data_IF_837951876480
#
_entry.id   IF_837951876480
#
_cell.length_a   1.000
_cell.length_b   1.000
_cell.length_c   1.000
_cell.angle_alpha   90.00
_cell.angle_beta   90.00
_cell.angle_gamma   90.00
#
_symmetry.space_group_name_H-M   'P 1'
#
loop_
_entity.id
_entity.type
_entity.pdbx_description
1 polymer ?
#
# COMPACT_ATOMS: atom_id res chain seq x y z
N UNK A 1 9.31 -2.59 9.60
CA UNK A 1 9.09 -1.66 9.01
C UNK A 1 9.02 -0.43 9.80
N UNK A 2 7.90 -0.81 10.82
CA UNK A 2 7.84 0.56 11.66
C UNK A 2 8.94 0.61 12.85
N UNK A 3 9.60 -0.48 13.36
CA UNK A 3 10.37 -0.07 14.15
C UNK A 3 11.59 0.30 13.73
N UNK A 4 12.18 0.32 12.14
CA UNK A 4 13.16 0.73 11.40
C UNK A 4 12.95 2.30 11.44
N UNK A 5 11.58 3.03 11.10
CA UNK A 5 11.04 4.22 10.75
C UNK A 5 11.13 4.88 12.39
N UNK A 6 10.81 4.07 13.24
CA UNK A 6 10.60 5.16 14.47
C UNK A 6 12.56 4.90 15.05
N UNK A 7 13.28 4.18 14.88
CA UNK A 7 14.97 4.06 15.37
C UNK A 7 15.47 5.39 13.96
N UNK A 8 15.21 5.28 12.86
CA UNK A 8 15.46 6.77 12.22
C UNK A 8 15.16 7.84 12.64
N UNK A 9 13.78 7.85 13.35
CA UNK A 9 13.18 9.74 14.10
C UNK A 9 14.04 9.50 15.58
N UNK A 10 14.39 8.67 16.52
CA UNK A 10 14.80 8.74 17.28
C UNK A 10 16.61 8.97 17.23
N UNK A 11 16.86 8.64 16.13
CA UNK A 11 18.22 8.97 15.58
C UNK A 11 18.54 10.32 14.95
N UNK A 12 17.81 10.96 14.33
CA UNK A 12 17.73 11.96 13.88
C UNK A 12 16.98 13.02 15.31
N UNK A 13 16.35 12.84 16.00
CA UNK A 13 16.17 13.65 16.98
C UNK A 13 17.71 13.29 18.10
N UNK A 14 18.19 12.53 18.03
CA UNK A 14 19.77 12.44 18.88
C UNK A 14 20.38 13.60 18.22
N UNK A 15 20.50 12.89 16.87
CA UNK A 15 21.81 14.14 15.89
C UNK A 15 21.33 15.48 16.29
N UNK A 16 20.16 16.05 16.22
CA UNK A 16 19.71 17.22 16.66
C UNK A 16 20.16 17.64 17.66
N UNK A 17 20.13 17.16 18.87
CA UNK A 17 20.60 17.48 20.10
C UNK A 17 21.77 17.58 20.30
N UNK A 18 22.38 17.16 19.56
CA UNK A 18 23.72 16.95 19.69
C UNK A 18 24.51 17.99 19.20
N UNK A 19 23.83 18.54 18.20
CA UNK A 19 24.40 19.67 17.16
C UNK A 19 23.81 21.18 18.28
N UNK A 20 22.83 20.54 18.86
CA UNK A 20 22.51 22.20 19.73
C UNK A 20 23.23 21.55 21.15
N UNK A 21 24.05 20.95 21.04
CA UNK A 21 24.85 21.30 22.29
C UNK A 21 24.30 20.92 23.75
N UNK A 22 22.71 20.23 23.74
CA UNK A 22 21.94 19.96 25.28
C UNK A 22 23.04 18.61 25.47
N UNK A 23 23.67 18.92 27.12
CA UNK A 23 24.28 18.10 27.75
C UNK A 23 23.27 16.98 27.80
N UNK A 24 22.73 16.03 27.12
CA UNK A 24 21.94 14.57 27.94
C UNK A 24 22.72 13.45 27.65
N UNK A 25 22.79 13.07 29.08
CA UNK A 25 23.76 11.73 29.25
C UNK A 25 22.81 10.61 27.84
N UNK A 26 24.16 10.18 27.56
CA UNK A 26 23.98 9.00 26.53
C UNK A 26 22.69 7.74 26.98
N UNK A 27 22.99 7.56 28.51
CA UNK A 27 22.20 6.36 28.72
C UNK A 27 21.06 6.58 28.85
N UNK A 28 20.55 7.73 28.63
CA UNK A 28 18.84 8.22 28.88
C UNK A 28 17.95 7.84 27.32
N UNK A 29 18.94 8.41 26.18
CA UNK A 29 18.23 8.37 25.14
C UNK A 29 18.24 6.53 24.61
N UNK A 30 19.52 5.34 25.20
CA UNK A 30 19.04 4.30 24.62
C UNK A 30 17.50 3.54 25.55
N UNK A 31 17.57 3.89 27.11
CA UNK A 31 16.36 3.81 27.58
C UNK A 31 14.92 4.18 27.03
N UNK A 32 15.00 5.72 26.92
CA UNK A 32 13.39 6.13 25.71
C UNK A 32 13.45 5.73 24.66
N UNK A 33 14.52 5.31 23.82
CA UNK A 33 14.35 4.30 22.84
C UNK A 33 13.62 3.17 23.01
N UNK A 34 14.32 1.95 23.57
CA UNK A 34 13.57 0.92 24.25
C UNK A 34 12.28 1.42 24.92
N UNK A 35 11.74 2.38 25.69
CA UNK A 35 10.84 2.56 26.27
C UNK A 35 9.97 2.52 24.82
N UNK A 36 10.32 3.87 23.98
CA UNK A 36 9.25 4.34 22.86
C UNK A 36 9.07 3.16 21.60
N UNK A 37 10.20 2.31 21.41
CA UNK A 37 9.49 1.18 20.85
C UNK A 37 8.91 0.14 21.58
N UNK A 38 9.12 -0.29 23.32
CA UNK A 38 8.30 -1.37 23.47
C UNK A 38 6.86 -0.25 23.37
N UNK A 39 6.17 0.74 23.77
CA UNK A 39 5.24 1.70 23.65
C UNK A 39 5.03 1.69 22.41
N UNK A 40 5.37 1.65 21.54
CA UNK A 40 5.11 1.92 19.82
C UNK A 40 4.36 0.30 19.66
N UNK A 41 5.11 -0.83 20.17
CA UNK A 41 4.64 -2.09 20.05
C UNK A 41 3.48 -2.51 20.56
N UNK A 42 3.28 -2.30 21.93
CA UNK A 42 2.32 -2.47 22.44
C UNK A 42 0.58 -1.72 22.29
N UNK A 43 1.21 -0.71 21.93
CA UNK A 43 0.02 0.71 21.43
C UNK A 43 -0.36 -0.19 19.96
N UNK A 44 0.25 -0.32 18.93
CA UNK A 44 0.00 -1.17 17.59
C UNK A 44 -0.74 -2.26 17.66
N UNK A 45 -0.42 -3.03 18.93
CA UNK A 45 -1.17 -4.17 18.97
C UNK A 45 -2.28 -4.37 19.76
N UNK A 46 -2.55 -3.27 20.42
CA UNK A 46 -3.85 -2.88 21.74
C UNK A 46 -4.49 -2.35 20.08
N UNK A 47 -4.20 -1.29 19.41
CA UNK A 47 -4.67 -0.81 18.00
C UNK A 47 -5.48 -1.89 17.09
N UNK A 48 -4.47 -2.79 17.01
CA UNK A 48 -4.71 -4.11 16.05
C UNK A 48 -5.99 -5.28 16.81
N UNK A 49 -5.93 -5.68 17.76
CA UNK A 49 -7.01 -6.30 18.69
C UNK A 49 -7.97 -5.52 18.90
N UNK A 50 -8.07 -4.22 19.14
CA UNK A 50 -9.59 -3.14 18.98
C UNK A 50 -10.29 -3.38 17.91
N UNK A 51 -9.58 -3.20 16.90
CA UNK A 51 -10.07 -3.09 15.11
C UNK A 51 -10.36 -4.11 14.84
N UNK A 52 -9.97 -5.04 15.53
CA UNK A 52 -10.35 -6.94 14.96
C UNK A 52 -11.51 -7.01 15.86
N UNK A 53 -11.69 -6.70 17.24
CA UNK A 53 -12.99 -6.64 17.51
C UNK A 53 -13.96 -6.04 17.57
N UNK A 54 -13.85 -4.96 16.85
CA UNK A 54 -14.49 -3.62 15.93
C UNK A 54 -15.24 -4.43 14.81
N UNK A 55 -14.08 -5.17 14.03
CA UNK A 55 -14.96 -5.85 12.82
C UNK A 55 -15.58 -7.01 13.06
N UNK A 56 -15.32 -7.55 14.38
CA UNK A 56 -16.50 -9.00 14.65
C UNK A 56 -17.42 -8.54 14.89
N UNK A 57 -17.64 -7.05 15.29
CA UNK A 57 -19.10 -6.59 15.50
C UNK A 57 -19.24 -5.83 14.38
N UNK A 58 -18.96 -6.09 13.20
CA UNK A 58 -19.95 -5.52 12.28
C UNK A 58 -19.48 -4.26 11.98
N UNK A 59 -18.19 -3.44 13.02
CA UNK A 59 -17.77 -1.88 12.69
C UNK A 59 -16.99 -1.84 11.57
N UNK A 60 -16.54 -1.06 10.92
CA UNK A 60 -15.15 -0.93 9.79
C UNK A 60 -15.10 -2.28 8.88
N UNK A 61 -16.42 -2.79 8.62
CA UNK A 61 -16.77 -3.70 7.79
C UNK A 61 -17.09 -2.98 6.35
N UNK A 62 -16.51 -3.82 4.90
CA UNK A 62 -16.56 -3.46 4.09
C UNK A 62 -17.74 -3.97 3.13
N UNK A 63 -18.59 -3.98 2.87
CA UNK A 63 -19.52 -4.57 2.22
C UNK A 63 -19.17 -5.10 0.80
N UNK A 64 -18.78 -7.05 0.67
CA UNK A 64 -18.23 -7.71 -0.27
C UNK A 64 -19.14 -8.38 -0.85
N UNK A 65 -19.10 -8.36 -2.59
CA UNK A 65 -19.32 -9.26 -3.03
C UNK A 65 -18.11 -10.57 -3.84
N UNK A 66 -18.88 -10.99 -4.25
CA UNK A 66 -17.98 -12.59 -4.50
C UNK A 66 -18.94 -13.03 -5.78
N UNK A 67 -17.67 -13.18 -6.72
CA UNK A 67 -17.95 -13.36 -7.77
C UNK A 67 -17.29 -14.56 -8.59
N UNK A 68 -17.80 -15.59 -9.54
CA UNK A 68 -16.95 -17.15 -9.83
C UNK A 68 -18.41 -18.19 -10.19
N UNK A 69 -17.50 -19.16 -10.37
CA UNK A 69 -18.33 -20.18 -10.38
C UNK A 69 -19.12 -20.75 -8.81
N UNK A 70 -20.06 -21.35 -9.00
CA UNK A 70 -20.64 -21.73 -7.45
C UNK A 70 -19.67 -22.31 -6.53
N UNK A 71 -18.78 -23.15 -6.43
CA UNK A 71 -18.53 -24.03 -6.10
C UNK A 71 -17.00 -23.20 -5.69
N UNK A 72 -16.56 -22.16 -6.36
CA UNK A 72 -15.07 -21.69 -6.12
C UNK A 72 -16.08 -20.46 -4.98
N UNK A 73 -16.91 -19.91 -5.21
CA UNK A 73 -17.72 -18.72 -4.83
C UNK A 73 -18.04 -19.11 -3.12
N UNK A 74 -18.39 -20.38 -2.94
CA UNK A 74 -18.62 -20.76 -1.87
C UNK A 74 -17.39 -21.23 -1.20
N UNK A 75 -16.60 -21.66 -1.47
CA UNK A 75 -15.12 -22.17 -0.93
C UNK A 75 -14.84 -20.04 -0.44
N UNK A 76 -14.54 -19.78 -1.42
CA UNK A 76 -14.10 -18.17 -1.56
C UNK A 76 -14.94 -17.54 0.23
N UNK A 77 -16.31 -17.53 0.46
CA UNK A 77 -17.30 -17.24 1.26
C UNK A 77 -16.48 -17.97 2.59
N UNK A 78 -16.33 -19.08 2.36
CA UNK A 78 -16.07 -19.99 3.81
C UNK A 78 -14.39 -19.50 4.72
N UNK A 79 -13.60 -18.69 3.29
CA UNK A 79 -12.78 -18.65 3.38
C UNK A 79 -12.74 -16.82 4.31
N UNK A 80 -13.34 -16.37 3.61
CA UNK A 80 -14.04 -14.87 3.90
C UNK A 80 -13.96 -14.63 5.62
N UNK A 81 -15.10 -15.85 5.48
CA UNK A 81 -15.99 -15.85 7.04
C UNK A 81 -14.88 -16.11 8.39
N UNK A 82 -14.03 -17.34 7.67
CA UNK A 82 -12.84 -17.56 8.83
C UNK A 82 -11.97 -16.16 9.39
N UNK A 83 -12.04 -15.33 8.47
CA UNK A 83 -10.62 -13.76 8.47
C UNK A 83 -11.69 -12.97 8.55
N UNK A 84 -12.25 -12.73 9.48
CA UNK A 84 -12.92 -11.42 9.63
C UNK A 84 -11.87 -10.36 10.19
N UNK A 85 -10.65 -10.58 10.48
CA UNK A 85 -9.50 -9.47 10.62
C UNK A 85 -9.53 -8.96 8.99
N UNK A 86 -9.68 -9.38 7.74
CA UNK A 86 -9.81 -8.73 6.56
C UNK A 86 -11.19 -7.55 6.98
N UNK A 87 -11.90 -7.59 7.59
CA UNK A 87 -12.57 -6.32 7.46
C UNK A 87 -14.22 -6.23 5.84
N UNK A 88 -13.85 -7.96 5.52
CA UNK A 88 -14.50 -8.34 4.46
C UNK A 88 -16.07 -9.11 4.90
N UNK A 89 -17.19 -7.90 5.18
CA UNK A 89 -18.39 -8.52 5.02
C UNK A 89 -18.74 -9.31 3.74
N UNK A 90 -18.85 -10.29 3.68
CA UNK A 90 -19.82 -10.92 2.55
C UNK A 90 -21.60 -10.58 2.41
N UNK A 91 -21.95 -9.95 1.24
CA UNK A 91 -23.43 -9.58 1.41
C UNK A 91 -24.24 -10.25 0.16
N UNK A 92 -23.53 -10.68 -0.73
CA UNK A 92 -24.04 -11.52 -2.29
C UNK A 92 -22.72 -11.87 -3.18
N UNK A 93 -23.52 -13.04 -4.12
CA UNK A 93 -22.60 -13.42 -4.78
C UNK A 93 -22.61 -13.05 -6.27
N UNK A 94 -22.52 -12.89 -7.22
CA UNK A 94 -22.38 -13.45 -8.77
C UNK A 94 -21.86 -14.90 -9.14
N UNK A 95 -22.58 -15.22 -9.66
CA UNK A 95 -22.58 -16.57 -10.46
C UNK A 95 -22.18 -16.84 -12.00
N UNK A 96 -21.59 -17.91 -12.53
CA UNK A 96 -21.85 -17.75 -13.56
C UNK A 96 -23.51 -17.98 -14.21
N UNK A 97 -23.71 -16.88 -15.19
CA UNK A 97 -24.63 -16.73 -15.84
C UNK A 97 -25.86 -18.17 -16.31
N UNK A 98 -25.26 -19.00 -16.67
CA UNK A 98 -25.63 -20.75 -16.36
C UNK A 98 -26.22 -21.05 -15.24
N UNK A 99 -25.49 -20.90 -14.47
CA UNK A 99 -25.59 -21.08 -12.79
C UNK A 99 -26.77 -20.37 -12.10
N UNK A 100 -26.49 -18.94 -12.53
CA UNK A 100 -27.55 -17.98 -11.89
C UNK A 100 -28.94 -18.78 -11.68
N UNK A 101 -30.01 -18.80 -13.00
CA UNK A 101 -30.90 -19.78 -12.97
C UNK A 101 -31.30 -20.83 -11.75
N UNK A 102 -30.40 -21.66 -11.63
CA UNK A 102 -30.40 -22.42 -10.63
C UNK A 102 -29.76 -22.47 -9.08
N UNK A 103 -29.90 -21.61 -8.66
CA UNK A 103 -28.99 -21.48 -7.74
C UNK A 103 -29.15 -19.82 -7.25
N UNK A 104 -30.30 -20.11 -5.96
CA UNK A 104 -31.01 -18.29 -4.89
C UNK A 104 -29.67 -18.17 -4.65
N UNK A 105 -29.05 -19.28 -3.52
CA UNK A 105 -28.23 -18.92 -2.48
C UNK A 105 -26.72 -19.85 -2.71
N UNK A 106 -25.75 -19.11 -2.13
CA UNK A 106 -25.13 -19.78 -2.16
C UNK A 106 -24.00 -19.95 -0.28
N UNK A 107 -24.55 -20.87 -0.23
CA UNK A 107 -24.03 -20.75 1.39
C UNK A 107 -25.38 -20.45 2.13
N UNK A 108 -24.94 -19.44 2.65
CA UNK A 108 -26.21 -18.09 3.35
C UNK A 108 -26.31 -16.90 2.94
N UNK A 109 -25.60 -17.12 1.15
CA UNK A 109 -24.84 -15.09 0.91
C UNK A 109 -26.29 -15.59 -0.33
N UNK A 110 -27.19 -14.36 -0.84
CA UNK A 110 -27.91 -14.20 -1.79
C UNK A 110 -27.19 -14.25 -3.14
N UNK A 111 -27.47 -14.92 -3.60
CA UNK A 111 -27.42 -14.79 -5.34
C UNK A 111 -27.72 -13.97 -5.98
N UNK A 112 -27.00 -12.66 -6.29
CA UNK A 112 -27.69 -11.36 -6.92
C UNK A 112 -28.19 -11.64 -8.21
N UNK A 113 -27.50 -12.24 -9.27
CA UNK A 113 -27.64 -12.75 -10.61
C UNK A 113 -25.69 -12.77 -10.81
N UNK A 114 -26.19 -13.12 -12.26
CA UNK A 114 -24.77 -13.19 -13.19
C UNK A 114 -23.92 -12.14 -13.39
N UNK A 115 -22.49 -13.06 -13.80
CA UNK A 115 -21.70 -11.85 -13.89
C UNK A 115 -22.31 -10.65 -14.45
N UNK A 116 -22.76 -10.84 -15.74
CA UNK A 116 -23.16 -9.78 -16.59
C UNK A 116 -24.34 -8.51 -15.66
N UNK A 117 -25.06 -8.82 -14.66
CA UNK A 117 -25.63 -7.89 -13.70
C UNK A 117 -24.73 -7.38 -12.58
N UNK A 118 -23.30 -8.17 -12.77
CA UNK A 118 -22.46 -7.69 -11.66
C UNK A 118 -21.98 -5.99 -11.97
N UNK A 119 -22.13 -5.61 -13.24
CA UNK A 119 -21.52 -4.21 -13.19
C UNK A 119 -22.82 -2.81 -12.60
N UNK A 120 -24.49 -3.23 -13.49
CA UNK A 120 -25.36 -2.66 -12.62
C UNK A 120 -25.08 -2.37 -11.18
N UNK A 121 -25.43 -3.38 -10.59
CA UNK A 121 -25.14 -3.45 -9.10
C UNK A 121 -23.23 -2.64 -8.44
N UNK A 122 -22.53 -3.06 -9.33
CA UNK A 122 -20.94 -2.17 -9.03
C UNK A 122 -21.51 -0.73 -9.04
N UNK A 123 -21.71 -0.13 -10.58
CA UNK A 123 -22.01 1.02 -10.80
C UNK A 123 -22.62 2.20 -9.50
N UNK A 124 -23.66 1.24 -9.49
CA UNK A 124 -24.87 2.39 -8.01
C UNK A 124 -24.32 2.23 -6.77
N UNK A 125 -23.07 1.83 -6.39
CA UNK A 125 -22.82 1.53 -5.26
C UNK A 125 -21.25 2.17 -5.11
N UNK A 126 -20.89 2.52 -3.87
CA UNK A 126 -19.52 3.22 -3.29
C UNK A 126 -19.18 2.57 -2.49
N UNK A 127 -17.43 2.53 -2.14
CA UNK A 127 -16.94 1.88 -1.05
C UNK A 127 -16.96 0.55 -0.74
N UNK A 128 -17.42 -0.37 -1.65
CA UNK A 128 -17.63 -1.54 -1.94
C UNK A 128 -16.61 -2.62 -1.97
N UNK A 129 -16.32 -3.88 -1.98
CA UNK A 129 -15.19 -4.60 -2.04
C UNK A 129 -15.62 -5.84 -3.23
N UNK A 130 -15.17 -6.12 -4.19
CA UNK A 130 -15.53 -7.30 -5.21
C UNK A 130 -14.33 -8.16 -5.16
N UNK A 131 -14.45 -9.54 -4.67
CA UNK A 131 -13.90 -10.71 -5.12
C UNK A 131 -14.14 -11.22 -5.34
N UNK A 132 -13.10 -11.53 -7.21
CA UNK A 132 -13.05 -12.47 -8.21
C UNK A 132 -12.51 -14.01 -6.84
N UNK A 133 -13.59 -14.83 -7.30
CA UNK A 133 -12.97 -16.65 -6.94
C UNK A 133 -12.28 -17.06 -8.18
N UNK A 134 -11.62 -17.73 -7.34
CA UNK A 134 -10.66 -19.22 -8.19
C UNK A 134 -11.89 -19.64 -9.70
N UNK A 135 -10.80 -19.45 -10.69
CA UNK A 135 -11.30 -20.38 -11.81
C UNK A 135 -12.82 -19.58 -12.03
N UNK A 136 -12.72 -17.83 -12.02
CA UNK A 136 -13.88 -16.85 -12.45
C UNK A 136 -14.03 -17.18 -13.87
N UNK A 137 -13.37 -17.64 -15.38
CA UNK A 137 -13.78 -17.94 -16.46
C UNK A 137 -13.53 -15.99 -16.91
N UNK A 138 -12.95 -14.92 -16.04
CA UNK A 138 -13.19 -13.87 -16.19
C UNK A 138 -12.30 -13.84 -17.09
N UNK A 139 -12.28 -12.80 -18.63
CA UNK A 139 -10.58 -12.57 -19.04
C UNK A 139 -10.44 -11.03 -18.51
N UNK A 140 -9.04 -11.00 -18.53
CA UNK A 140 -7.85 -9.54 -18.21
C UNK A 140 -8.64 -8.45 -18.60
N UNK A 141 -9.15 -8.28 -19.81
CA UNK A 141 -10.35 -7.06 -20.34
C UNK A 141 -11.66 -7.32 -19.33
N UNK A 142 -12.30 -8.18 -19.23
CA UNK A 142 -13.09 -7.92 -18.35
C UNK A 142 -13.02 -7.53 -16.85
N UNK A 143 -11.85 -8.13 -16.16
CA UNK A 143 -11.31 -7.38 -15.27
C UNK A 143 -11.35 -6.18 -15.23
N UNK A 144 -10.16 -5.28 -15.85
CA UNK A 144 -9.89 -4.23 -16.08
C UNK A 144 -11.13 -3.25 -16.46
N UNK A 145 -11.85 -3.71 -17.09
CA UNK A 145 -13.80 -3.01 -17.27
C UNK A 145 -14.39 -2.90 -15.75
N UNK A 146 -14.72 -3.87 -15.32
CA UNK A 146 -14.89 -3.90 -13.89
C UNK A 146 -14.25 -3.14 -12.65
N UNK A 147 -12.66 -3.06 -13.11
CA UNK A 147 -12.34 -2.30 -12.44
C UNK A 147 -12.36 -0.57 -12.66
N UNK A 148 -12.30 -0.30 -13.87
CA UNK A 148 -13.02 0.96 -14.09
C UNK A 148 -14.66 1.54 -13.15
N UNK A 149 -15.07 0.57 -13.66
CA UNK A 149 -16.79 0.49 -13.42
C UNK A 149 -16.97 0.56 -11.73
N UNK A 150 -16.34 0.25 -10.91
CA UNK A 150 -16.11 0.85 -9.63
C UNK A 150 -15.93 1.53 -9.06
N UNK A 151 -17.12 2.24 -8.44
CA UNK A 151 -16.90 3.71 -7.33
C UNK A 151 -15.71 3.97 -6.87
N UNK A 152 -15.68 5.03 -6.17
CA UNK A 152 -14.79 5.52 -5.49
C UNK A 152 -14.85 4.85 -3.54
N UNK A 153 -13.67 4.94 -3.34
CA UNK A 153 -13.42 4.17 -2.40
C UNK A 153 -13.81 1.79 -2.18
N UNK A 154 -14.09 1.45 -3.17
CA UNK A 154 -14.40 0.56 -3.54
C UNK A 154 -13.17 -0.11 -4.33
N UNK A 155 -13.24 -1.35 -3.81
CA UNK A 155 -11.97 -2.69 -4.47
C UNK A 155 -11.88 -4.00 -4.93
N UNK A 156 -11.16 -3.92 -5.89
CA UNK A 156 -11.31 -5.61 -6.58
C UNK A 156 -10.16 -6.14 -6.19
N UNK A 157 -10.40 -7.06 -5.78
CA UNK A 157 -9.56 -8.13 -5.47
C UNK A 157 -9.44 -9.38 -6.22
N UNK A 158 -8.49 -10.45 -6.51
CA UNK A 158 -8.63 -11.83 -6.69
C UNK A 158 -8.29 -12.50 -6.05
N UNK A 159 -8.83 -13.57 -5.72
CA UNK A 159 -8.07 -14.74 -4.94
C UNK A 159 -6.76 -15.58 -5.61
N UNK A 160 -5.42 -15.10 -5.52
CA UNK A 160 -4.11 -16.06 -6.14
C UNK A 160 -4.15 -17.09 -6.05
N UNK A 161 -3.73 -17.89 -6.69
CA UNK A 161 -3.16 -19.15 -6.50
C UNK A 161 -2.26 -19.19 -5.48
N UNK A 162 -1.81 -20.22 -4.56
CA UNK A 162 -0.17 -20.45 -3.17
C UNK A 162 0.79 -20.23 -4.16
N UNK A 163 0.85 -19.52 -5.44
CA UNK A 163 1.72 -19.67 -6.36
C UNK A 163 3.05 -18.33 -5.87
N UNK A 164 4.27 -18.51 -5.41
CA UNK A 164 4.77 -17.19 -5.26
C UNK A 164 5.25 -16.52 -6.30
N UNK A 165 4.77 -16.33 -6.95
CA UNK A 165 5.56 -15.71 -8.40
C UNK A 165 4.22 -14.92 -8.96
N UNK A 166 4.14 -14.15 -8.10
CA UNK A 166 3.33 -12.41 -8.68
C UNK A 166 4.41 -11.23 -7.60
N UNK A 167 5.10 -10.49 -8.97
CA UNK A 167 5.75 -9.82 -9.01
C UNK A 167 5.75 -8.62 -7.99
N UNK A 168 6.49 -7.87 -7.01
CA UNK A 168 6.29 -7.40 -5.96
C UNK A 168 5.50 -6.52 -5.98
N UNK A 169 4.93 -5.32 -6.49
CA UNK A 169 4.47 -4.20 -6.59
C UNK A 169 2.60 -4.20 -6.51
N UNK A 170 2.10 -5.78 -6.43
CA UNK A 170 0.69 -5.47 -5.68
C UNK A 170 0.38 -5.80 -4.12
N UNK A 171 -0.46 -4.86 -3.91
CA UNK A 171 -0.98 -4.86 -2.63
C UNK A 171 -1.57 -6.51 -2.29
N UNK A 172 -0.41 -7.21 -1.68
CA UNK A 172 -0.86 -8.30 -1.20
C UNK A 172 -1.70 -8.75 0.10
N UNK A 173 -2.84 -9.14 0.36
CA UNK A 173 -2.86 -9.68 1.62
C UNK A 173 -3.23 -11.07 1.85
N UNK A 174 -2.32 -11.42 2.71
CA UNK A 174 -1.65 -12.98 2.80
C UNK A 174 -2.20 -12.93 4.31
N UNK A 175 -4.07 -13.69 4.44
CA UNK A 175 -3.62 -14.30 6.14
C UNK A 175 -4.21 -15.65 5.78
N UNK A 176 -3.20 -16.19 6.83
CA UNK A 176 -3.83 -18.37 6.96
C UNK A 176 -3.36 -18.96 5.63
N UNK A 177 -3.54 -18.51 4.90
CA UNK A 177 -3.14 -19.63 3.11
C UNK A 177 -4.45 -18.98 2.05
N UNK A 178 -4.68 -17.75 2.44
CA UNK A 178 -6.01 -16.55 1.40
C UNK A 178 -5.07 -16.09 1.42
N UNK A 179 -4.87 -15.24 -0.19
CA UNK A 179 -3.68 -14.86 -0.99
C UNK A 179 -4.59 -13.58 -1.68
N UNK A 180 -4.91 -12.79 -1.35
CA UNK A 180 -5.95 -11.42 -1.90
C UNK A 180 -4.48 -10.88 -2.78
N UNK A 181 -4.91 -10.52 -3.96
CA UNK A 181 -4.30 -9.51 -4.77
C UNK A 181 -4.97 -8.37 -5.15
N UNK A 182 -4.96 -7.21 -4.74
CA UNK A 182 -5.61 -5.96 -5.26
C UNK A 182 -5.30 -5.43 -6.43
N UNK A 183 -6.27 -5.25 -7.45
CA UNK A 183 -5.69 -4.76 -8.93
C UNK A 183 -6.24 -3.51 -8.69
N UNK A 184 -5.28 -3.08 -8.26
CA UNK A 184 -5.13 -0.92 -8.06
C UNK A 184 -5.10 -0.87 -10.04
N UNK A 185 -6.18 0.30 -9.47
CA UNK A 185 -6.29 1.40 -10.52
C UNK A 185 -4.82 2.47 -10.62
N UNK A 186 -4.69 2.85 -11.29
CA UNK A 186 -3.75 3.70 -11.67
C UNK A 186 -4.87 4.90 -11.29
N UNK A 187 -5.20 5.01 -10.05
CA UNK A 187 -5.90 6.91 -9.92
C UNK A 187 -4.77 7.56 -10.24
N UNK A 188 -5.32 8.95 -11.14
CA UNK A 188 -4.48 10.53 -11.07
C UNK A 188 -5.12 10.50 -9.93
N UNK A 189 -4.62 10.59 -8.18
CA UNK A 189 -4.78 11.58 -7.29
C UNK A 189 -4.44 12.44 -7.83
N UNK A 190 -4.74 13.62 -8.57
CA UNK A 190 -3.80 14.94 -8.91
C UNK A 190 -3.97 15.69 -7.48
N UNK A 191 -4.60 15.93 -6.67
CA UNK A 191 -4.91 16.60 -5.19
C UNK A 191 -3.68 16.14 -4.10
N UNK A 192 -3.73 14.42 -4.24
CA UNK A 192 -2.29 14.05 -3.49
C UNK A 192 -0.92 13.93 -4.34
N UNK A 193 -0.86 13.95 -5.61
CA UNK A 193 0.18 14.27 -6.07
C UNK A 193 0.25 15.96 -5.93
N UNK A 194 -0.12 17.03 -6.06
CA UNK A 194 0.16 18.60 -6.09
C UNK A 194 0.32 18.66 -4.37
N UNK A 195 -0.03 17.93 -3.37
CA UNK A 195 0.29 18.40 -2.11
C UNK A 195 1.85 17.48 -1.80
N UNK A 196 1.63 16.48 -2.34
CA UNK A 196 3.38 15.80 -2.83
C UNK A 196 4.16 16.70 -3.07
N UNK A 197 4.11 17.25 -4.20
CA UNK A 197 4.99 17.93 -4.93
C UNK A 197 5.19 19.53 -4.49
N UNK A 198 4.39 20.20 -3.27
CA UNK A 198 4.84 20.80 -2.67
C UNK A 198 5.16 20.44 -1.20
N UNK A 199 5.08 19.40 -0.72
CA UNK A 199 5.88 19.11 0.13
C UNK A 199 7.23 18.72 0.09
N UNK A 200 7.53 18.11 -1.32
CA UNK A 200 9.34 17.31 -1.71
C UNK A 200 9.69 19.10 -2.23
N UNK A 201 8.53 20.29 -3.03
CA UNK A 201 9.71 21.27 -3.02
C UNK A 201 10.21 22.45 -1.71
N UNK A 202 9.07 22.13 -0.94
CA UNK A 202 9.54 22.77 0.58
C UNK A 202 10.65 22.23 1.37
N UNK A 203 10.39 20.82 1.85
CA UNK A 203 11.84 20.11 2.37
C UNK A 203 13.29 20.46 1.19
N UNK A 204 13.03 20.18 0.20
CA UNK A 204 13.60 20.12 -0.82
C UNK A 204 15.02 22.01 -0.73
N UNK A 205 13.92 22.89 -1.26
CA UNK A 205 14.19 24.01 -0.42
C UNK A 205 15.03 24.64 1.23
N UNK A 206 14.39 24.01 2.03
CA UNK A 206 14.63 23.92 2.93
C UNK A 206 16.49 23.02 2.89
N UNK A 207 16.51 22.11 3.06
CA UNK A 207 17.89 21.33 2.44
C UNK A 207 18.10 21.86 2.12
N UNK A 208 18.16 22.83 0.94
CA UNK A 208 19.33 23.25 0.20
C UNK A 208 19.66 24.29 0.73
N UNK A 209 18.53 25.07 1.39
CA UNK A 209 19.65 26.52 2.34
C UNK A 209 20.00 25.97 3.56
N UNK A 210 20.21 24.89 3.76
CA UNK A 210 21.35 24.62 4.77
C UNK A 210 22.35 23.99 4.46
N UNK A 211 22.42 23.16 3.57
CA UNK A 211 23.09 22.99 2.36
C UNK A 211 24.47 23.97 2.01
N UNK A 212 23.77 25.33 1.90
CA UNK A 212 24.49 26.60 1.63
C UNK A 212 25.71 26.74 1.98
N UNK A 213 25.94 26.96 3.18
CA UNK A 213 27.42 26.79 3.40
C UNK A 213 28.30 25.77 3.36
N UNK A 214 28.13 24.53 3.13
CA UNK A 214 28.70 23.37 2.83
C UNK A 214 29.25 23.70 1.15
N UNK A 215 28.35 24.36 0.46
CA UNK A 215 28.29 24.68 -0.55
C UNK A 215 29.14 25.70 -0.91
N UNK A 216 29.63 26.48 -0.13
CA UNK A 216 30.79 27.62 0.20
C UNK A 216 31.97 27.20 0.14
N UNK A 217 31.21 26.27 1.88
CA UNK A 217 33.33 26.00 2.34
C UNK A 217 33.73 24.98 1.48
N UNK A 218 33.28 24.08 1.33
CA UNK A 218 33.97 22.76 0.52
C UNK A 218 34.73 23.46 -1.11
N UNK A 219 34.25 24.04 -1.95
CA UNK A 219 35.05 24.98 -3.11
C UNK A 219 35.77 25.46 -2.54
N UNK A 220 35.83 26.27 -1.07
CA UNK A 220 36.51 26.79 -1.19
C UNK A 220 37.49 26.27 -0.02
N UNK A 221 37.68 25.11 0.49
CA UNK A 221 38.76 24.16 0.86
C UNK A 221 39.27 23.86 -0.43
N UNK A 222 38.93 23.28 -1.46
CA UNK A 222 39.45 22.51 -2.83
C UNK A 222 39.99 23.11 -3.20
N UNK A 223 39.91 24.35 -3.30
CA UNK A 223 40.59 25.79 -4.36
C UNK A 223 41.80 26.53 -3.47
N UNK A 224 41.58 26.26 -1.88
CA UNK A 224 42.91 26.49 -0.99
C UNK A 224 43.79 25.06 -0.90
N UNK A 225 43.77 23.77 -1.39
CA UNK A 225 44.38 22.76 -1.17
C UNK A 225 44.74 22.57 -2.54
N UNK A 226 44.27 22.43 -3.61
CA UNK A 226 44.89 22.03 -4.94
C UNK A 226 44.82 23.15 -5.76
N UNK A 227 44.08 23.95 -5.82
CA UNK A 227 44.00 25.03 -6.64
C UNK A 227 42.95 24.80 -8.42
N UNK A 228 42.85 23.30 -8.00
CA UNK A 228 42.06 22.51 -9.24
C UNK A 228 40.64 22.94 -9.27
N UNK A 229 39.98 22.84 -10.64
CA UNK A 229 38.73 22.78 -10.80
C UNK A 229 37.95 22.45 -10.06
N UNK A 230 36.92 22.95 -9.29
CA UNK A 230 36.17 22.34 -7.89
C UNK A 230 34.78 21.62 -8.43
N UNK A 231 34.42 21.10 -9.85
CA UNK A 231 33.67 20.70 -10.40
C UNK A 231 34.18 19.88 -11.59
N UNK A 232 34.22 18.31 -11.05
CA UNK A 232 34.93 17.46 -11.44
C UNK A 232 34.15 17.04 -12.94
N UNK A 233 34.77 17.18 -14.14
CA UNK A 233 34.10 17.05 -15.44
C UNK A 233 34.45 15.23 -16.37
N UNK A 234 33.63 14.92 -16.40
CA UNK A 234 33.93 13.29 -16.98
C UNK A 234 33.39 13.16 -18.51
N UNK A 235 33.31 12.76 -19.64
CA UNK A 235 33.56 12.32 -20.79
C UNK A 235 32.98 10.58 -20.38
N UNK A 236 32.07 10.26 -20.58
CA UNK A 236 31.00 8.67 -20.04
C UNK A 236 30.47 8.23 -21.33
N UNK A 237 31.02 6.65 -21.78
CA UNK A 237 29.92 6.09 -23.11
C UNK A 237 28.61 5.97 -22.35
N UNK A 238 27.59 6.20 -22.69
CA UNK A 238 26.07 5.80 -22.16
C UNK A 238 26.00 4.45 -23.48
N UNK A 239 24.61 4.14 -22.92
CA UNK A 239 23.38 3.46 -23.78
C UNK A 239 23.69 3.31 -25.46
N UNK A 240 24.12 2.48 -26.09
CA UNK A 240 24.54 2.39 -27.70
C UNK A 240 25.80 3.51 -27.90
N UNK A 241 26.67 3.57 -27.03
CA UNK A 241 28.15 3.98 -27.53
C UNK A 241 27.72 5.54 -27.37
N UNK A 242 27.08 6.18 -27.23
CA UNK A 242 26.82 7.97 -26.81
C UNK A 242 27.71 7.96 -25.79
N UNK A 243 28.45 9.43 -26.31
CA UNK A 243 29.46 10.30 -24.97
C UNK A 243 28.41 11.17 -24.18
N UNK A 244 28.19 11.36 -23.15
CA UNK A 244 27.97 12.27 -22.60
C UNK A 244 28.62 12.54 -21.60
N UNK A 245 28.44 13.88 -20.95
CA UNK A 245 29.17 14.13 -20.02
C UNK A 245 28.62 14.26 -18.54
N UNK A 246 29.31 13.96 -17.17
CA UNK A 246 28.70 14.18 -15.60
C UNK A 246 29.53 15.14 -15.40
N UNK A 247 29.25 16.18 -14.69
CA UNK A 247 29.66 16.82 -13.49
C UNK A 247 29.64 16.94 -12.15
#
# INVERSE_FOLDING_TARGET
RVVGATVAEFAGICLLLHLIEVPVPGGHFLVALCIGVVALVVWRCLARRRLVRARLRGRFTQPTFVVGPTGSVARTITDLERRPGLGLRVCGAFVSDDECARTERVRRVPVLGGVKGLRETIGASNGIAVVIARDSGLTLAAIRDLSRDLGPGSRLMMVAPRLDVVGSRQRQWSADGLTLAEVRRPRPDGVKRLIKRAMDLVLASVLCVLALPLWVVVPLLIWREDRGPVIFRQTRVGLDGKEFRIW
#
